data_IF_296084773568
#
_entry.id   IF_296084773568
#
_cell.length_a   1.000
_cell.length_b   1.000
_cell.length_c   1.000
_cell.angle_alpha   90.00
_cell.angle_beta   90.00
_cell.angle_gamma   90.00
#
_symmetry.space_group_name_H-M   'P 1'
#
loop_
_entity.id
_entity.type
_entity.pdbx_description
1 polymer ?
#
# COMPACT_ATOMS: atom_id res chain seq x y z
N UNK A 1 24.94 19.83 -18.98
CA UNK A 1 24.01 19.38 -19.63
C UNK A 1 23.04 18.82 -18.51
N UNK A 2 22.83 19.11 -17.40
CA UNK A 2 22.29 18.01 -16.38
C UNK A 2 21.16 18.14 -15.62
N UNK A 3 20.16 19.65 -16.26
CA UNK A 3 19.15 20.02 -15.40
C UNK A 3 17.89 19.03 -16.20
N UNK A 4 17.92 18.58 -17.53
CA UNK A 4 16.99 17.47 -17.89
C UNK A 4 16.50 16.31 -16.82
N UNK A 5 17.53 16.01 -16.55
CA UNK A 5 17.67 14.51 -15.95
C UNK A 5 16.78 14.71 -14.43
N UNK A 6 17.05 16.17 -13.74
CA UNK A 6 16.71 16.53 -12.41
C UNK A 6 14.95 16.32 -12.33
N UNK A 7 14.60 16.93 -13.67
CA UNK A 7 12.55 16.80 -13.28
C UNK A 7 12.20 15.79 -14.13
N UNK A 8 12.91 15.01 -14.14
CA UNK A 8 12.39 13.25 -14.93
C UNK A 8 11.85 13.05 -13.14
N UNK A 9 12.72 12.90 -12.51
CA UNK A 9 12.04 12.33 -10.92
C UNK A 9 10.91 13.12 -10.58
N UNK A 10 10.98 14.33 -10.41
CA UNK A 10 9.50 14.34 -9.61
C UNK A 10 8.29 14.31 -10.52
N UNK A 11 8.48 14.33 -11.85
CA UNK A 11 7.87 14.65 -13.42
C UNK A 11 7.48 12.89 -13.23
N UNK A 12 7.99 11.80 -12.51
CA UNK A 12 7.81 10.51 -13.20
C UNK A 12 7.20 10.01 -11.73
N UNK A 13 7.32 10.73 -10.26
CA UNK A 13 6.79 10.46 -9.19
C UNK A 13 5.13 11.17 -9.46
N UNK A 14 4.87 12.55 -9.83
CA UNK A 14 3.80 12.89 -10.11
C UNK A 14 2.83 11.99 -10.84
N UNK A 15 3.49 11.67 -12.45
CA UNK A 15 3.03 10.79 -12.95
C UNK A 15 2.32 9.22 -12.29
N UNK A 16 3.01 8.75 -11.40
CA UNK A 16 2.92 7.40 -10.58
C UNK A 16 1.95 7.71 -9.45
N UNK A 17 2.00 9.00 -8.39
CA UNK A 17 0.72 9.54 -8.31
C UNK A 17 -0.65 9.63 -8.20
N UNK A 18 -0.67 10.14 -9.78
CA UNK A 18 -1.76 10.42 -10.59
C UNK A 18 -2.24 9.11 -11.17
N UNK A 19 -1.49 7.93 -11.52
CA UNK A 19 -2.01 6.91 -11.59
C UNK A 19 -2.12 6.01 -10.50
N UNK A 20 -2.55 6.21 -9.49
CA UNK A 20 -2.57 5.49 -7.97
C UNK A 20 -3.94 6.19 -7.76
N UNK A 21 -4.03 7.51 -7.70
CA UNK A 21 -4.86 8.35 -7.06
C UNK A 21 -6.25 7.93 -8.70
N UNK A 22 -5.90 8.06 -9.42
CA UNK A 22 -6.92 7.11 -10.51
C UNK A 22 -7.36 5.50 -11.08
N UNK A 23 -6.56 4.97 -9.77
CA UNK A 23 -7.03 3.44 -9.47
C UNK A 23 -8.11 3.56 -8.49
N UNK A 24 -8.29 4.03 -7.60
CA UNK A 24 -8.94 3.86 -6.92
C UNK A 24 -10.85 4.22 -7.28
N UNK A 25 -10.50 5.02 -8.64
CA UNK A 25 -11.78 5.30 -9.23
C UNK A 25 -11.71 4.03 -10.18
N UNK A 26 -11.44 3.53 -10.82
CA UNK A 26 -11.34 2.30 -10.98
C UNK A 26 -11.58 1.22 -11.03
N UNK A 27 -10.69 0.98 -9.82
CA UNK A 27 -11.35 -0.08 -8.95
C UNK A 27 -12.64 -0.27 -8.16
N UNK A 28 -13.54 1.44 -7.45
CA UNK A 28 -14.30 0.83 -7.22
C UNK A 28 -15.20 0.89 -8.67
N UNK A 29 -15.38 1.25 -9.61
CA UNK A 29 -16.27 0.87 -10.53
C UNK A 29 -15.77 -0.75 -11.60
N UNK A 30 -14.70 -1.35 -11.75
CA UNK A 30 -14.32 -2.29 -11.76
C UNK A 30 -14.86 -3.30 -10.45
N UNK A 31 -14.90 -3.67 -9.69
CA UNK A 31 -15.95 -4.24 -8.46
C UNK A 31 -17.01 -4.41 -8.56
N UNK A 32 -17.57 -3.54 -8.70
CA UNK A 32 -19.14 -3.74 -9.61
C UNK A 32 -19.69 -4.60 -10.23
N UNK A 33 -18.32 -5.44 -10.91
CA UNK A 33 -18.95 -5.90 -12.33
C UNK A 33 -17.91 -7.67 -11.88
N UNK A 34 -17.04 -7.89 -10.82
CA UNK A 34 -16.41 -8.98 -11.07
C UNK A 34 -16.06 -9.02 -9.36
N UNK A 35 -16.46 -8.17 -8.17
CA UNK A 35 -16.04 -8.68 -6.35
C UNK A 35 -15.18 -8.49 -6.34
N UNK A 36 -14.68 -8.21 -5.00
CA UNK A 36 -13.79 -7.93 -4.95
C UNK A 36 -12.41 -9.21 -4.40
N UNK A 37 -13.08 -10.72 -4.52
CA UNK A 37 -12.18 -11.14 -3.85
C UNK A 37 -11.59 -12.23 -5.85
N UNK A 38 -12.45 -11.76 -7.02
CA UNK A 38 -12.10 -12.19 -7.99
C UNK A 38 -11.08 -10.96 -8.72
N UNK A 39 -11.58 -9.82 -8.74
CA UNK A 39 -10.84 -8.70 -8.74
C UNK A 39 -9.31 -8.46 -8.43
N UNK A 40 -9.11 -9.03 -7.23
CA UNK A 40 -7.71 -8.86 -6.40
C UNK A 40 -7.05 -10.42 -7.16
N UNK A 41 -7.70 -11.49 -6.92
CA UNK A 41 -7.48 -12.23 -7.36
C UNK A 41 -6.64 -12.44 -8.91
N UNK A 42 -7.20 -12.47 -10.04
CA UNK A 42 -6.74 -11.96 -11.25
C UNK A 42 -6.11 -11.02 -11.23
N UNK A 43 -5.66 -10.00 -10.58
CA UNK A 43 -4.62 -8.75 -10.07
C UNK A 43 -3.28 -9.08 -9.91
N UNK A 44 -3.41 -10.12 -8.78
CA UNK A 44 -1.97 -10.51 -8.39
C UNK A 44 -1.83 -11.56 -9.10
N UNK A 45 -2.52 -12.58 -9.82
CA UNK A 45 -1.86 -13.58 -11.03
C UNK A 45 -1.25 -12.64 -11.98
N UNK A 46 -1.91 -12.26 -12.54
CA UNK A 46 -1.29 -11.28 -13.65
C UNK A 46 0.12 -10.23 -13.18
N UNK A 47 0.11 -10.26 -11.83
CA UNK A 47 1.08 -9.42 -11.51
C UNK A 47 2.46 -10.43 -11.19
N UNK A 48 1.95 -11.61 -10.80
CA UNK A 48 3.02 -12.97 -10.31
C UNK A 48 3.51 -13.41 -12.01
N UNK A 49 2.65 -13.36 -12.83
CA UNK A 49 3.30 -13.72 -13.89
C UNK A 49 3.87 -13.23 -14.43
N UNK A 50 3.92 -11.38 -14.72
CA UNK A 50 4.64 -10.76 -15.08
C UNK A 50 6.22 -10.84 -14.45
N UNK A 51 5.80 -10.52 -13.21
CA UNK A 51 7.45 -11.01 -12.18
C UNK A 51 8.01 -12.08 -12.82
N UNK A 52 7.17 -13.51 -12.79
CA UNK A 52 8.25 -14.57 -13.51
C UNK A 52 8.51 -14.11 -14.63
N UNK A 53 7.91 -13.55 -16.06
CA UNK A 53 8.31 -13.04 -17.23
C UNK A 53 9.99 -12.09 -17.10
N UNK A 54 9.59 -10.87 -16.07
CA UNK A 54 10.94 -10.09 -15.76
C UNK A 54 12.11 -10.53 -15.05
N UNK A 55 11.50 -12.29 -14.43
CA UNK A 55 12.76 -12.71 -13.87
C UNK A 55 13.59 -13.67 -14.85
N UNK A 56 12.62 -14.46 -15.66
CA UNK A 56 13.12 -14.93 -16.91
C UNK A 56 14.32 -14.27 -17.86
N UNK A 57 13.44 -13.28 -18.04
CA UNK A 57 13.91 -12.03 -19.27
C UNK A 57 15.20 -12.00 -18.65
N UNK A 58 15.57 -11.09 -17.46
CA UNK A 58 16.71 -10.61 -17.17
C UNK A 58 17.61 -11.60 -16.67
N UNK A 59 17.50 -12.87 -16.55
CA UNK A 59 18.05 -14.06 -15.93
C UNK A 59 18.66 -13.95 -14.55
N UNK A 60 17.93 -12.98 -13.75
CA UNK A 60 18.28 -13.01 -12.30
C UNK A 60 18.82 -14.09 -12.20
N UNK A 61 19.80 -14.72 -11.72
CA UNK A 61 20.17 -15.99 -11.40
C UNK A 61 20.03 -15.93 -9.71
N UNK A 62 18.74 -16.82 -9.77
CA UNK A 62 18.33 -17.11 -8.30
C UNK A 62 18.93 -18.82 -7.44
N UNK A 63 19.49 -18.40 -6.43
CA UNK A 63 20.10 -19.85 -6.00
C UNK A 63 18.43 -20.39 -5.97
N UNK A 64 18.89 -21.35 -5.64
CA UNK A 64 17.42 -22.62 -4.80
C UNK A 64 17.64 -22.10 -3.59
N UNK A 65 18.86 -21.92 -2.82
CA UNK A 65 18.87 -21.58 -1.31
C UNK A 65 18.52 -20.44 -1.25
N UNK A 66 18.25 -19.08 -2.48
CA UNK A 66 17.77 -17.60 -2.06
C UNK A 66 16.32 -17.96 -1.93
N UNK A 67 15.40 -18.79 -3.15
CA UNK A 67 14.21 -19.13 -3.17
C UNK A 67 13.59 -19.61 -2.14
N UNK A 68 14.63 -20.55 -1.22
CA UNK A 68 13.75 -21.28 0.14
C UNK A 68 14.25 -20.28 1.10
N UNK A 69 15.25 -19.92 1.29
CA UNK A 69 15.18 -18.44 2.52
C UNK A 69 14.01 -17.02 2.46
N UNK A 70 13.79 -16.80 1.09
CA UNK A 70 12.60 -15.83 0.80
C UNK A 70 11.34 -16.03 0.62
N UNK A 71 10.72 -17.70 0.24
CA UNK A 71 9.79 -18.40 0.49
C UNK A 71 9.08 -17.75 1.50
N UNK A 72 9.46 -18.35 2.60
CA UNK A 72 8.75 -17.61 3.80
C UNK A 72 8.46 -16.75 4.10
N UNK A 73 10.00 -15.52 4.03
CA UNK A 73 9.28 -14.27 3.90
C UNK A 73 7.98 -13.54 2.96
N UNK A 74 8.57 -14.28 2.13
CA UNK A 74 7.15 -13.87 0.43
C UNK A 74 6.01 -14.19 1.45
N UNK A 75 5.82 -15.02 1.64
CA UNK A 75 4.69 -15.53 2.29
C UNK A 75 3.91 -14.82 3.40
N UNK A 76 4.32 -14.42 4.44
CA UNK A 76 4.61 -13.31 5.64
C UNK A 76 3.92 -12.36 4.98
N UNK A 77 4.91 -11.66 3.81
CA UNK A 77 4.60 -10.20 3.27
C UNK A 77 3.40 -10.18 2.31
N UNK A 78 3.13 -11.37 1.73
CA UNK A 78 2.12 -11.37 0.70
C UNK A 78 1.12 -11.71 1.43
N UNK A 79 1.29 -12.25 2.71
CA UNK A 79 -0.25 -12.11 3.44
C UNK A 79 -1.03 -10.80 3.83
N UNK A 80 0.32 -9.95 4.69
CA UNK A 80 -0.38 -8.84 4.55
C UNK A 80 -0.68 -8.05 3.72
N UNK A 81 0.29 -7.99 2.73
CA UNK A 81 -0.74 -7.33 1.36
C UNK A 81 -1.86 -7.61 0.75
N UNK A 82 -2.07 -9.37 0.99
CA UNK A 82 -3.42 -9.58 0.44
C UNK A 82 -4.50 -9.19 1.61
N UNK A 83 -3.98 -9.17 2.77
CA UNK A 83 -5.45 -8.80 3.97
C UNK A 83 -5.40 -7.04 3.37
N UNK A 84 -4.22 -6.27 3.30
CA UNK A 84 -4.58 -5.02 3.11
C UNK A 84 -5.32 -4.48 1.56
N UNK A 85 -5.15 -5.38 0.61
CA UNK A 85 -5.84 -5.26 -0.55
C UNK A 85 -7.54 -5.80 -0.54
N UNK A 86 -8.05 -6.64 0.69
CA UNK A 86 -8.92 -6.89 0.52
C UNK A 86 -9.50 -6.16 1.62
N UNK A 87 -9.22 -5.96 2.64
CA UNK A 87 -9.25 -5.12 3.28
C UNK A 87 -9.72 -3.16 2.43
N UNK A 88 -8.81 -3.06 1.19
CA UNK A 88 -9.03 -1.79 0.80
C UNK A 88 -10.34 -1.65 -0.36
N UNK A 89 -10.48 -3.05 -0.81
CA UNK A 89 -11.34 -3.50 -2.17
C UNK A 89 -12.84 -3.46 -1.21
N UNK A 90 -12.92 -4.37 -0.12
CA UNK A 90 -14.30 -4.47 0.74
C UNK A 90 -14.16 -3.23 1.16
N UNK A 91 -13.37 -2.01 1.87
CA UNK A 91 -14.18 -0.59 2.05
C UNK A 91 -14.50 0.25 1.05
N UNK A 92 -13.77 0.08 -0.32
CA UNK A 92 -14.53 0.86 -1.36
C UNK A 92 -15.75 0.37 -1.92
N UNK A 93 -15.93 -0.53 -1.59
CA UNK A 93 -17.53 -0.63 -1.65
C UNK A 93 -18.67 -0.03 -1.28
N UNK A 94 -18.24 0.47 0.05
CA UNK A 94 -18.94 1.58 1.14
C UNK A 94 -18.53 2.75 1.41
N UNK A 95 -17.06 3.37 0.99
CA UNK A 95 -16.84 4.90 1.05
C UNK A 95 -16.53 4.60 -0.44
N UNK A 96 -15.73 6.40 -0.40
CA UNK A 96 -15.80 7.22 -1.89
C UNK A 96 -14.30 6.73 -2.18
N UNK A 97 -13.73 7.01 -3.32
CA UNK A 97 -13.06 6.56 -4.09
C UNK A 97 -11.85 7.54 -2.94
N UNK A 98 -12.38 8.99 -2.98
CA UNK A 98 -11.21 9.84 -2.38
C UNK A 98 -10.91 9.91 -1.07
N UNK A 99 -12.10 9.19 -0.13
CA UNK A 99 -11.79 8.67 1.35
C UNK A 99 -11.26 7.91 1.77
N UNK A 100 -11.38 6.56 0.83
CA UNK A 100 -9.98 5.77 0.85
C UNK A 100 -9.09 5.84 0.46
N UNK A 101 -8.58 7.29 -0.54
CA UNK A 101 -7.10 7.27 -0.94
C UNK A 101 -6.75 7.74 0.06
N UNK A 102 -6.99 8.73 0.66
CA UNK A 102 -6.51 9.75 1.93
C UNK A 102 -6.51 8.80 3.13
N UNK A 103 -7.29 7.77 3.13
CA UNK A 103 -7.36 7.00 4.40
C UNK A 103 -6.14 5.81 4.13
N UNK A 104 -6.11 4.97 3.19
CA UNK A 104 -5.12 4.32 2.49
C UNK A 104 -3.87 5.07 2.98
N UNK A 105 -3.23 5.81 2.29
CA UNK A 105 -2.08 6.90 2.51
C UNK A 105 -1.55 7.49 4.00
N UNK A 106 -2.51 6.87 5.33
CA UNK A 106 -2.09 7.05 6.04
C UNK A 106 -1.23 6.00 6.82
N UNK A 107 -1.00 5.26 6.04
CA UNK A 107 0.48 3.68 6.01
C UNK A 107 1.08 4.46 6.05
N UNK A 108 1.76 5.42 5.46
CA UNK A 108 3.00 6.04 5.78
C UNK A 108 2.75 7.08 7.19
N UNK A 109 1.92 7.32 7.79
CA UNK A 109 1.81 7.71 9.56
C UNK A 109 2.04 6.06 10.31
N UNK A 110 1.15 5.47 9.98
CA UNK A 110 1.24 4.30 10.91
C UNK A 110 2.61 3.25 10.40
N UNK A 111 3.28 3.37 9.29
CA UNK A 111 4.16 2.76 9.67
C UNK A 111 5.38 3.41 11.05
N UNK A 112 6.05 4.76 10.67
CA UNK A 112 6.59 4.23 12.48
C UNK A 112 5.77 4.44 13.79
N UNK A 113 5.08 4.14 13.36
CA UNK A 113 3.80 3.79 15.00
C UNK A 113 4.26 2.20 15.02
N UNK A 114 4.02 1.87 13.86
CA UNK A 114 4.21 0.17 14.29
C UNK A 114 5.63 -0.09 14.55
N UNK A 115 6.14 1.18 13.93
CA UNK A 115 7.79 0.63 14.20
C UNK A 115 8.14 0.89 15.55
N UNK A 116 7.91 2.03 16.21
CA UNK A 116 7.70 2.41 17.54
C UNK A 116 7.37 1.35 18.47
N UNK A 117 5.96 0.94 18.15
CA UNK A 117 5.29 -0.34 18.82
C UNK A 117 6.27 -1.70 19.04
N UNK A 118 6.53 -1.97 17.84
CA UNK A 118 7.57 -3.38 17.46
C UNK A 118 9.06 -3.39 17.60
N UNK A 119 9.15 -2.12 16.97
CA UNK A 119 10.83 -2.04 17.58
C UNK A 119 11.27 -1.30 18.37
N UNK A 120 10.45 -0.54 18.72
CA UNK A 120 10.87 0.08 20.52
C UNK A 120 11.61 1.42 20.27
N UNK A 121 11.80 1.71 18.72
CA UNK A 121 12.38 3.37 18.11
C UNK A 121 11.83 4.24 18.96
N UNK A 122 12.01 5.07 19.10
CA UNK A 122 11.38 6.31 19.63
C UNK A 122 10.45 7.41 18.90
N UNK A 123 9.59 7.52 19.12
CA UNK A 123 8.35 8.14 18.79
C UNK A 123 8.78 9.62 18.09
N UNK A 124 8.98 10.18 16.90
CA UNK A 124 9.71 11.09 16.76
C UNK A 124 8.53 12.26 16.33
N UNK A 125 8.49 13.54 16.38
CA UNK A 125 7.98 14.46 16.31
C UNK A 125 7.29 14.45 15.19
N UNK A 126 7.30 14.07 13.88
CA UNK A 126 6.97 14.01 12.72
C UNK A 126 5.82 13.11 12.71
N UNK A 127 5.63 12.42 13.37
CA UNK A 127 4.75 10.73 13.88
C UNK A 127 3.07 11.87 14.44
N UNK A 128 3.57 12.45 15.54
CA UNK A 128 2.44 13.53 16.03
C UNK A 128 2.52 14.19 15.12
N UNK A 129 2.88 15.28 14.08
CA UNK A 129 2.21 16.32 13.10
C UNK A 129 1.56 15.15 11.89
N UNK A 130 2.10 14.13 11.77
CA UNK A 130 1.41 13.40 11.15
C UNK A 130 0.05 13.04 11.36
N UNK A 131 -0.34 12.74 12.15
CA UNK A 131 -1.46 12.56 13.29
C UNK A 131 -2.38 13.46 12.90
N UNK A 132 -1.94 14.42 13.72
CA UNK A 132 -2.43 15.94 13.74
C UNK A 132 -3.17 16.50 12.09
N UNK A 133 -2.26 16.35 11.27
CA UNK A 133 -2.84 16.83 9.85
C UNK A 133 -3.69 15.25 9.31
N UNK A 134 -3.25 14.26 9.50
CA UNK A 134 -4.23 13.22 9.07
C UNK A 134 -5.38 13.15 9.42
N UNK A 135 -5.75 13.59 10.95
CA UNK A 135 -6.77 13.74 11.40
C UNK A 135 -7.39 15.15 11.13
N UNK A 136 -7.30 16.30 10.97
CA UNK A 136 -7.42 17.60 9.63
C UNK A 136 -8.03 17.56 8.77
N UNK A 137 -6.90 16.24 7.73
CA UNK A 137 -7.43 16.07 6.71
C UNK A 137 -8.68 15.26 6.04
N UNK A 138 -8.75 14.04 7.31
CA UNK A 138 -9.89 13.21 7.52
C UNK A 138 -11.06 14.19 7.44
N UNK A 139 -11.31 15.13 8.43
CA UNK A 139 -12.36 16.12 9.18
C UNK A 139 -12.53 16.78 7.70
N UNK A 140 -11.45 17.48 7.35
CA UNK A 140 -12.07 18.13 6.09
C UNK A 140 -12.98 17.50 4.43
N UNK A 141 -12.72 15.80 4.46
CA UNK A 141 -13.18 14.98 3.47
C UNK A 141 -14.06 14.53 4.21
N UNK A 142 -14.60 14.35 5.51
CA UNK A 142 -16.16 14.03 5.71
C UNK A 142 -16.50 14.80 6.32
N UNK A 143 -16.39 16.32 6.42
CA UNK A 143 -17.31 17.68 6.53
C UNK A 143 -18.34 17.77 5.30
N UNK A 144 -18.05 17.45 4.58
CA UNK A 144 -18.77 17.68 2.83
C UNK A 144 -20.12 16.78 2.65
N UNK A 145 -19.47 15.53 3.56
CA UNK A 145 -20.47 14.45 3.11
C UNK A 145 -21.47 13.79 4.27
N UNK A 146 -21.94 14.83 5.48
CA UNK A 146 -22.50 14.22 6.28
C UNK A 146 -21.56 13.72 7.56
N UNK A 147 -21.17 13.98 8.62
CA UNK A 147 -19.77 13.60 10.10
C UNK A 147 -20.21 11.65 9.96
N UNK A 148 -20.25 10.87 8.95
CA UNK A 148 -20.95 9.61 9.26
C UNK A 148 -19.78 8.40 9.11
N UNK A 149 -18.73 7.98 9.86
CA UNK A 149 -17.67 7.17 9.73
C UNK A 149 -18.68 5.67 9.05
N UNK A 150 -18.33 5.24 8.26
CA UNK A 150 -19.30 4.26 7.77
C UNK A 150 -18.47 3.04 7.88
N UNK A 151 -18.78 1.48 7.51
CA UNK A 151 -17.91 0.51 7.96
C UNK A 151 -17.00 0.35 6.96
N UNK A 152 -16.84 1.19 5.60
CA UNK A 152 -15.88 0.98 4.38
C UNK A 152 -14.61 1.64 5.30
N UNK A 153 -14.69 3.09 5.82
CA UNK A 153 -14.04 3.96 6.49
C UNK A 153 -12.80 2.94 7.50
N UNK A 154 -13.51 2.36 8.23
CA UNK A 154 -12.77 1.09 9.12
C UNK A 154 -12.19 0.20 8.72
N UNK A 155 -12.76 -0.14 7.56
CA UNK A 155 -11.93 -1.27 6.75
C UNK A 155 -10.80 -0.77 6.06
N UNK A 156 -10.92 0.24 5.22
CA UNK A 156 -10.03 0.92 4.75
C UNK A 156 -9.02 1.48 5.84
N UNK A 157 -9.22 2.14 7.01
CA UNK A 157 -8.16 2.42 7.88
C UNK A 157 -7.39 0.80 8.44
N UNK A 158 -8.19 0.09 8.88
CA UNK A 158 -7.64 -1.73 8.74
C UNK A 158 -6.39 -2.12 7.60
N UNK A 159 -6.57 -1.82 6.51
CA UNK A 159 -5.73 -1.34 5.15
C UNK A 159 -4.75 -0.53 5.47
N UNK A 160 -4.71 0.48 5.76
CA UNK A 160 -4.05 1.48 5.65
C UNK A 160 -2.71 0.24 7.28
N UNK A 161 -3.40 0.12 8.04
CA UNK A 161 -2.30 -0.98 9.22
C UNK A 161 -1.87 -1.86 8.53
N UNK A 162 -2.73 -2.88 7.76
CA UNK A 162 -1.62 -3.99 7.09
C UNK A 162 -1.11 -3.73 6.04
N UNK A 163 -0.99 -2.95 5.28
CA UNK A 163 -0.01 -1.73 4.07
C UNK A 163 1.13 -1.64 5.29
N UNK A 164 1.13 -0.61 6.52
CA UNK A 164 2.21 -0.68 6.91
C UNK A 164 2.75 -1.78 7.96
N UNK A 165 2.15 -2.66 8.12
CA UNK A 165 2.73 -4.12 8.49
C UNK A 165 3.62 -4.52 7.26
N UNK A 166 2.92 -4.51 6.10
CA UNK A 166 3.99 -5.31 4.94
C UNK A 166 4.84 -3.98 4.59
N UNK A 167 4.73 -3.17 4.73
CA UNK A 167 6.54 -2.29 4.49
C UNK A 167 7.43 -2.68 5.70
N UNK A 168 7.26 -2.36 6.87
CA UNK A 168 7.91 -2.96 7.77
C UNK A 168 8.80 -4.35 7.76
N UNK A 169 7.79 -5.15 7.63
CA UNK A 169 8.12 -6.79 6.98
C UNK A 169 9.39 -7.18 5.84
N UNK A 170 8.99 -6.47 4.32
CA UNK A 170 9.48 -6.17 3.60
C UNK A 170 10.77 -5.42 4.00
N UNK A 171 10.63 -4.67 4.81
CA UNK A 171 12.05 -3.69 4.82
C UNK A 171 12.81 -4.47 5.95
N UNK A 172 12.39 -5.09 6.42
CA UNK A 172 13.16 -5.86 7.77
C UNK A 172 14.04 -6.84 6.70
N UNK A 173 13.20 -8.10 5.97
CA UNK A 173 13.62 -8.88 5.45
C UNK A 173 14.47 -8.92 4.00
N UNK A 174 14.16 -7.40 3.22
CA UNK A 174 15.64 -7.13 2.15
C UNK A 174 16.51 -6.31 2.78
N UNK A 175 16.59 -6.07 3.99
CA UNK A 175 17.95 -6.04 4.23
C UNK A 175 18.44 -7.69 5.46
N UNK A 176 17.98 -8.14 5.69
CA UNK A 176 18.25 -9.33 5.93
C UNK A 176 18.93 -10.35 4.83
N UNK A 177 18.47 -10.41 3.86
CA UNK A 177 18.68 -11.01 2.94
C UNK A 177 19.44 -10.74 1.79
N UNK A 178 19.62 -9.37 1.79
CA UNK A 178 20.88 -8.37 0.46
C UNK A 178 22.12 -8.52 1.50
N UNK A 179 22.28 -9.70 2.97
CA UNK A 179 23.67 -9.39 3.66
C UNK A 179 24.03 -10.46 3.82
#
# INVERSE_FOLDING_TARGET
MSVKKEWLAPLALLFVSFIWGATFVVVQNAMSFVGPFTFNGLRFLFAGIILLFVQIVFSQKTSKQDIKQSSFAGLIVGFFLCVGYLLQTFGLLYTTSSKAGFLTGLSIVMVPILSFIFLKQKATIFVVLGITVATAGLYLLTAADSFQLNIGDILVLGCAIAFAAHILINGFYSKNLSG
#
